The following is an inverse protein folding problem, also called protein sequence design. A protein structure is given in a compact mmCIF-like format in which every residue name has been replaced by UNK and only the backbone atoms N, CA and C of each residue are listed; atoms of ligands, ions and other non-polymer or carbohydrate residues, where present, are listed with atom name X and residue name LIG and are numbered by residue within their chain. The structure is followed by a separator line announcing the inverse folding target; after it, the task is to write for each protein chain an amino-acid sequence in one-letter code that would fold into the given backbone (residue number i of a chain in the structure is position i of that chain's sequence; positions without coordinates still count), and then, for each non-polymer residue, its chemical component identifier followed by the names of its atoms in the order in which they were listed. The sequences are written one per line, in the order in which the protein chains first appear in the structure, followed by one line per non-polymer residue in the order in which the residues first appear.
data_IF_752938614967
#
_entry.id   IF_752938614967
#
_cell.length_a   1.000
_cell.length_b   1.000
_cell.length_c   1.000
_cell.angle_alpha   90.00
_cell.angle_beta   90.00
_cell.angle_gamma   90.00
#
_symmetry.space_group_name_H-M   'P 1'
#
loop_
_entity.id
_entity.type
_entity.pdbx_description
1 polymer ?
#
# COMPACT_ATOMS: atom_id res chain seq x y z
N UNK A 1 -19.50 22.17 -19.15
CA UNK A 1 -18.09 21.21 -19.82
C UNK A 1 -18.21 20.42 -18.87
N UNK A 2 -18.15 19.05 -19.72
CA UNK A 2 -17.90 18.10 -18.93
C UNK A 2 -16.86 17.74 -18.21
N UNK A 3 -16.25 17.73 -16.83
CA UNK A 3 -15.04 17.17 -16.27
C UNK A 3 -14.21 16.27 -16.87
N UNK A 4 -13.15 16.77 -16.81
CA UNK A 4 -11.75 15.77 -16.98
C UNK A 4 -11.92 14.55 -16.42
N UNK A 5 -12.47 12.95 -16.72
CA UNK A 5 -12.32 12.25 -15.66
C UNK A 5 -11.18 11.53 -15.02
N UNK A 6 -10.33 11.71 -16.22
CA UNK A 6 -8.84 11.50 -15.15
C UNK A 6 -8.94 12.38 -14.40
N UNK A 7 -8.19 13.94 -14.65
CA UNK A 7 -7.95 14.95 -13.57
C UNK A 7 -8.94 14.56 -12.23
N UNK A 8 -10.37 14.48 -12.16
CA UNK A 8 -11.47 13.86 -11.36
C UNK A 8 -10.99 13.42 -10.55
N UNK A 9 -10.53 11.48 -10.95
CA UNK A 9 -9.92 10.95 -10.54
C UNK A 9 -8.71 10.93 -9.58
N UNK A 10 -8.05 11.65 -10.42
CA UNK A 10 -7.01 11.86 -10.05
C UNK A 10 -6.74 12.68 -8.23
N UNK A 11 -7.03 13.71 -8.69
CA UNK A 11 -7.74 14.90 -7.57
C UNK A 11 -8.67 13.91 -6.19
N UNK A 12 -9.51 12.90 -6.35
CA UNK A 12 -10.15 12.09 -5.51
C UNK A 12 -9.17 11.55 -5.03
N UNK A 13 -8.45 10.89 -5.81
CA UNK A 13 -7.64 9.93 -5.49
C UNK A 13 -6.64 10.48 -4.25
N UNK A 14 -6.02 11.53 -4.70
CA UNK A 14 -5.26 11.87 -3.68
C UNK A 14 -5.60 12.99 -2.50
N UNK A 15 -6.91 13.30 -2.43
CA UNK A 15 -8.01 13.59 -1.41
C UNK A 15 -8.58 12.83 -0.49
N UNK A 16 -8.46 11.41 -1.32
CA UNK A 16 -8.77 10.55 -0.76
C UNK A 16 -7.95 9.53 0.39
N UNK A 17 -6.50 9.71 -0.50
CA UNK A 17 -5.52 9.38 0.43
C UNK A 17 -4.71 9.84 2.12
N UNK A 18 -4.90 11.15 1.96
CA UNK A 18 -5.12 11.91 2.59
C UNK A 18 -5.68 11.88 4.46
N UNK A 19 -7.46 11.38 3.61
CA UNK A 19 -8.47 11.16 4.41
C UNK A 19 -8.17 9.66 5.25
N UNK A 20 -7.58 8.81 4.78
CA UNK A 20 -7.07 7.38 5.31
C UNK A 20 -6.09 7.52 6.21
N UNK A 21 -5.43 8.14 6.69
CA UNK A 21 -5.07 8.86 7.89
C UNK A 21 -5.73 8.11 9.31
N UNK A 22 -6.87 8.72 9.06
CA UNK A 22 -8.10 8.03 10.37
C UNK A 22 -8.38 7.16 9.98
N UNK A 23 -9.10 6.12 10.58
CA UNK A 23 -10.34 5.24 10.02
C UNK A 23 -11.74 5.42 10.31
N UNK A 24 -11.25 4.49 8.80
CA UNK A 24 -12.88 4.93 8.14
C UNK A 24 -13.43 3.67 8.66
N UNK A 25 -14.83 4.62 9.56
CA UNK A 25 -15.82 3.13 10.30
C UNK A 25 -16.60 2.42 9.18
N UNK A 26 -17.11 3.21 8.53
CA UNK A 26 -18.16 2.75 7.63
C UNK A 26 -17.99 1.94 6.28
N UNK A 27 -16.73 1.87 6.29
CA UNK A 27 -16.41 1.10 5.43
C UNK A 27 -15.26 -0.41 6.25
N UNK A 28 -15.03 -0.42 7.63
CA UNK A 28 -14.29 -0.98 8.01
C UNK A 28 -12.63 -1.11 7.91
N UNK A 29 -12.16 0.21 7.18
CA UNK A 29 -11.34 0.49 6.75
C UNK A 29 -10.30 1.31 8.05
N UNK A 30 -8.81 0.35 8.57
CA UNK A 30 -8.13 0.53 9.36
C UNK A 30 -7.08 1.82 9.60
N UNK A 31 -6.57 2.19 10.46
CA UNK A 31 -5.57 3.63 10.18
C UNK A 31 -4.76 3.32 8.99
N UNK A 32 -4.65 4.32 7.63
CA UNK A 32 -3.26 4.03 7.00
C UNK A 32 -1.62 4.66 8.58
N UNK A 33 -1.81 5.50 9.27
CA UNK A 33 -0.74 6.09 9.91
C UNK A 33 -1.16 5.97 11.47
N UNK A 34 -0.77 4.77 11.88
CA UNK A 34 0.33 3.38 11.46
C UNK A 34 -0.45 2.81 11.01
N UNK A 35 -0.37 2.31 9.55
CA UNK A 35 -0.41 0.95 8.85
C UNK A 35 -0.36 -0.37 9.80
N UNK A 36 -1.37 -1.09 10.24
CA UNK A 36 -0.85 -2.27 11.53
C UNK A 36 -0.96 -3.10 10.02
N UNK A 37 0.07 -4.16 10.35
CA UNK A 37 0.53 -5.46 9.50
C UNK A 37 0.86 -6.53 10.93
N UNK A 38 -0.73 -7.60 11.13
CA UNK A 38 0.12 -8.55 12.66
C UNK A 38 1.73 -9.20 12.29
N UNK A 39 1.34 -9.63 10.84
CA UNK A 39 2.56 -10.56 10.82
C UNK A 39 2.52 -10.99 9.01
N UNK A 40 3.90 -10.60 8.93
CA UNK A 40 4.38 -11.08 7.13
C UNK A 40 5.39 -11.91 7.12
N UNK A 41 5.55 -12.83 5.97
CA UNK A 41 6.46 -13.79 5.88
C UNK A 41 7.28 -13.41 4.63
N UNK A 42 8.25 -13.31 4.36
CA UNK A 42 8.82 -13.24 3.31
C UNK A 42 9.90 -14.51 2.96
N UNK A 43 9.72 -15.77 2.37
CA UNK A 43 10.65 -16.44 2.30
C UNK A 43 11.46 -16.49 1.12
N UNK A 44 12.65 -17.12 1.48
CA UNK A 44 14.08 -17.22 1.14
C UNK A 44 14.02 -17.62 -0.31
N UNK A 45 14.02 -16.96 -1.49
CA UNK A 45 14.78 -18.15 -2.65
C UNK A 45 15.63 -18.55 -2.68
N UNK A 46 15.89 -19.50 -3.94
CA UNK A 46 16.83 -20.38 -4.13
C UNK A 46 17.76 -19.57 -4.54
N UNK A 47 18.97 -19.87 -3.69
CA UNK A 47 20.53 -19.18 -4.17
C UNK A 47 21.36 -18.68 -3.43
N UNK A 48 21.90 -17.55 -3.87
CA UNK A 48 22.62 -17.33 -3.31
C UNK A 48 22.63 -16.80 -1.95
N UNK A 49 21.51 -16.00 -1.67
CA UNK A 49 21.20 -15.86 -0.45
C UNK A 49 19.55 -16.35 -0.32
N UNK A 50 19.81 -17.11 1.11
CA UNK A 50 18.54 -18.53 1.04
C UNK A 50 18.05 -17.42 2.75
N UNK A 51 17.06 -16.48 2.63
CA UNK A 51 16.84 -16.32 4.02
C UNK A 51 15.18 -16.48 4.15
N UNK A 52 14.89 -16.81 5.55
CA UNK A 52 13.47 -16.66 5.49
C UNK A 52 13.02 -15.46 6.46
N UNK A 53 12.24 -14.58 6.20
CA UNK A 53 12.07 -13.17 6.93
C UNK A 53 10.79 -13.36 7.81
N UNK A 54 10.34 -13.19 8.65
CA UNK A 54 9.19 -13.59 9.63
C UNK A 54 9.13 -11.86 10.48
N UNK A 55 8.43 -11.53 10.33
CA UNK A 55 8.03 -10.31 10.69
C UNK A 55 6.76 -9.98 11.30
N UNK A 56 6.76 -9.73 12.64
CA UNK A 56 5.10 -9.19 13.58
C UNK A 56 5.15 -8.15 13.99
N UNK A 57 4.00 -7.60 14.58
CA UNK A 57 3.18 -6.56 15.05
C UNK A 57 3.55 -5.34 14.24
N UNK A 58 4.23 -5.37 12.89
CA UNK A 58 4.08 -4.15 11.89
C UNK A 58 3.82 -3.13 12.43
N UNK A 59 4.09 -1.91 12.13
CA UNK A 59 3.64 -0.68 12.07
C UNK A 59 4.17 0.11 10.89
N UNK A 60 3.48 0.47 10.08
CA UNK A 60 3.80 1.43 8.74
C UNK A 60 3.38 2.92 8.85
N UNK A 61 4.27 3.67 9.18
CA UNK A 61 4.25 5.01 8.99
C UNK A 61 4.04 6.08 7.61
N UNK A 62 3.60 6.86 7.97
CA UNK A 62 3.79 7.89 6.78
C UNK A 62 3.03 7.38 5.32
N UNK A 63 2.09 6.64 5.38
CA UNK A 63 1.54 5.97 3.99
C UNK A 63 0.49 6.75 3.31
N UNK A 64 0.02 7.60 4.74
CA UNK A 64 -1.12 8.79 4.42
C UNK A 64 -0.01 9.76 3.67
N UNK A 65 0.77 9.98 3.57
CA UNK A 65 1.26 11.01 2.63
C UNK A 65 2.00 10.90 1.41
N UNK A 66 1.44 9.69 0.89
CA UNK A 66 1.21 9.52 -0.61
C UNK A 66 0.98 10.56 -1.90
N UNK A 67 2.14 10.63 -2.61
CA UNK A 67 1.38 11.42 -3.87
C UNK A 67 1.53 10.58 -4.96
N UNK A 68 0.20 10.46 -5.90
CA UNK A 68 0.22 10.22 -6.89
C UNK A 68 0.79 11.02 -7.95
N UNK A 69 1.27 10.42 -8.93
CA UNK A 69 1.95 11.15 -10.10
C UNK A 69 1.58 10.88 -11.24
N UNK A 70 0.36 9.62 -11.24
CA UNK A 70 -0.64 8.73 -12.04
C UNK A 70 -1.86 8.00 -11.17
N UNK A 71 -2.98 7.72 -11.14
CA UNK A 71 -4.56 7.48 -10.73
C UNK A 71 -5.29 7.56 -12.48
N UNK A 72 -5.37 6.59 -12.63
CA UNK A 72 -6.15 6.19 -13.84
C UNK A 72 -7.09 5.32 -14.24
N UNK A 73 -7.84 5.38 -14.55
CA UNK A 73 -9.16 4.46 -15.08
C UNK A 73 -9.30 4.15 -16.27
N UNK A 74 -8.98 2.99 -16.55
CA UNK A 74 -9.17 2.60 -18.03
C UNK A 74 -10.08 1.39 -18.09
N UNK A 75 -12.04 1.83 -17.93
CA UNK A 75 -12.97 1.17 -17.87
C UNK A 75 -13.04 0.22 -18.77
N UNK A 76 -12.52 0.82 -20.33
CA UNK A 76 -12.86 -0.20 -21.52
C UNK A 76 -11.79 -2.11 -20.91
N UNK A 77 -10.42 -1.74 -20.72
CA UNK A 77 -9.59 -2.12 -20.29
C UNK A 77 -10.22 -3.03 -18.62
N UNK A 78 -11.02 -2.56 -18.30
CA UNK A 78 -10.68 -2.34 -16.68
C UNK A 78 -9.52 -2.87 -16.03
N UNK A 79 -8.62 -2.12 -16.20
CA UNK A 79 -7.06 -1.60 -15.55
C UNK A 79 -7.27 -0.35 -14.60
N UNK A 80 -6.90 -0.49 -13.18
CA UNK A 80 -6.59 1.00 -12.59
C UNK A 80 -5.03 0.77 -12.88
N UNK A 81 -4.52 2.12 -13.19
CA UNK A 81 -3.12 2.40 -13.02
C UNK A 81 -2.60 3.62 -12.00
N UNK A 82 -1.89 3.28 -11.21
CA UNK A 82 -1.04 3.83 -10.13
C UNK A 82 0.12 4.07 -10.42
N UNK A 83 0.51 5.18 -10.06
CA UNK A 83 2.06 5.98 -9.92
C UNK A 83 2.12 6.55 -9.04
N UNK A 84 3.11 6.16 -7.85
CA UNK A 84 2.89 6.48 -6.77
C UNK A 84 4.23 7.29 -5.92
N UNK A 85 4.78 7.84 -5.42
CA UNK A 85 5.78 8.55 -4.92
C UNK A 85 5.68 8.47 -3.36
N UNK A 86 6.78 7.90 -2.33
CA UNK A 86 6.32 8.01 -1.24
C UNK A 86 8.07 8.85 -0.91
N UNK A 87 7.53 9.95 -0.41
CA UNK A 87 9.17 10.70 0.43
C UNK A 87 9.76 9.68 1.48
N UNK A 88 9.26 9.28 2.18
CA UNK A 88 9.95 8.52 3.80
C UNK A 88 8.22 7.79 4.01
N UNK A 89 8.72 6.02 3.92
CA UNK A 89 7.71 5.27 5.00
C UNK A 89 8.76 4.80 6.22
N UNK A 90 8.33 4.89 7.54
CA UNK A 90 8.91 4.17 8.13
C UNK A 90 8.27 2.90 8.81
N UNK A 91 8.77 1.61 8.65
CA UNK A 91 8.15 0.40 8.97
C UNK A 91 8.77 0.18 10.49
N UNK A 92 7.94 0.03 11.74
CA UNK A 92 8.50 -0.69 12.68
C UNK A 92 7.96 -2.14 12.88
N UNK A 93 9.17 -2.93 13.71
CA UNK A 93 8.68 -4.43 13.58
C UNK A 93 9.16 -5.05 14.36
N UNK A 94 8.99 -6.04 14.87
CA UNK A 94 9.51 -7.18 15.59
C UNK A 94 10.06 -8.40 14.09
N UNK A 95 11.40 -8.67 14.09
CA UNK A 95 11.91 -9.31 12.78
C UNK A 95 12.78 -10.94 13.64
N UNK A 96 12.16 -11.98 12.91
CA UNK A 96 13.46 -12.91 12.86
C UNK A 96 13.34 -13.32 11.60
N UNK A 97 14.87 -13.87 11.94
CA UNK A 97 15.62 -14.01 10.73
C UNK A 97 16.36 -15.48 10.52
N UNK A 98 16.08 -16.25 9.45
CA UNK A 98 16.89 -17.56 9.25
C UNK A 98 17.29 -18.18 7.77
N UNK A 99 18.61 -18.39 8.12
CA UNK A 99 19.06 -18.66 6.43
C UNK A 99 20.40 -18.61 6.48
N UNK A 100 21.09 -18.55 5.41
CA UNK A 100 22.28 -18.34 5.04
C UNK A 100 22.67 -17.41 4.20
N UNK A 101 24.09 -16.69 3.64
CA UNK A 101 24.74 -16.26 2.32
C UNK A 101 25.76 -16.84 2.11
N UNK A 102 25.58 -17.24 1.02
CA UNK A 102 26.37 -18.58 0.39
C UNK A 102 25.94 -19.78 1.45
N UNK A 103 27.73 -19.98 2.53
CA UNK A 103 27.60 -20.90 3.13
C UNK A 103 27.42 -20.00 5.04
N UNK A 104 28.00 -19.23 4.60
CA UNK A 104 27.48 -18.55 6.09
C UNK A 104 25.82 -18.36 6.72
N UNK A 105 25.62 -18.94 7.77
CA UNK A 105 24.39 -18.82 8.71
C UNK A 105 24.24 -17.71 8.97
N UNK A 106 23.02 -17.34 8.90
CA UNK A 106 22.37 -15.74 9.18
C UNK A 106 20.96 -16.15 10.02
N UNK A 107 21.76 -15.78 11.45
CA UNK A 107 19.96 -15.65 11.77
C UNK A 107 20.14 -14.36 13.37
N UNK A 108 19.12 -14.09 12.92
CA UNK A 108 18.87 -13.12 14.28
C UNK A 108 17.07 -13.17 14.61
N UNK A 109 16.76 -12.14 15.73
CA UNK A 109 15.68 -11.78 16.33
C UNK A 109 15.67 -10.48 17.04
N UNK A 110 14.78 -9.73 17.04
CA UNK A 110 14.25 -8.70 17.61
C UNK A 110 13.79 -7.63 16.90
N UNK A 111 13.74 -6.22 17.85
CA UNK A 111 13.09 -5.23 17.07
C UNK A 111 14.05 -4.47 15.77
N UNK A 112 13.29 -4.66 14.53
CA UNK A 112 13.81 -3.70 13.34
C UNK A 112 13.16 -2.25 13.24
N UNK A 113 14.04 -1.51 12.76
CA UNK A 113 13.27 0.37 12.32
C UNK A 113 13.81 -0.39 10.55
N UNK A 114 12.91 0.01 9.53
CA UNK A 114 12.81 -0.43 8.03
C UNK A 114 12.71 1.02 7.44
N UNK A 115 13.56 1.72 6.65
CA UNK A 115 12.86 2.70 6.19
C UNK A 115 13.00 3.03 4.97
N UNK A 116 12.51 2.84 3.99
CA UNK A 116 12.30 3.49 2.57
C UNK A 116 12.53 5.05 2.59
N UNK A 117 13.43 5.39 1.77
CA UNK A 117 13.33 7.15 1.15
C UNK A 117 12.83 6.90 -0.27
N UNK A 118 12.58 7.99 -1.02
CA UNK A 118 11.96 8.25 -2.19
C UNK A 118 11.54 7.29 -3.03
N UNK A 119 10.81 6.44 -2.75
CA UNK A 119 10.29 5.18 -3.13
C UNK A 119 9.03 5.50 -4.39
N UNK A 120 9.22 4.73 -5.48
CA UNK A 120 8.33 5.00 -6.48
C UNK A 120 7.80 3.56 -6.45
N UNK A 121 6.51 3.73 -6.69
CA UNK A 121 5.85 2.28 -6.82
C UNK A 121 4.81 2.12 -8.05
N UNK A 122 4.88 1.61 -9.26
CA UNK A 122 4.00 1.49 -10.25
C UNK A 122 2.81 0.89 -9.98
N UNK A 123 1.83 0.81 -10.49
CA UNK A 123 1.23 -0.65 -10.03
C UNK A 123 0.08 -0.13 -11.10
N UNK A 124 -0.38 -1.61 -11.94
CA UNK A 124 -1.57 -2.17 -12.31
C UNK A 124 -2.32 -3.06 -12.09
N UNK A 125 -3.59 -2.57 -11.75
CA UNK A 125 -4.28 -3.50 -11.45
C UNK A 125 -5.29 -3.69 -12.47
N UNK A 126 -5.90 -5.27 -12.53
CA UNK A 126 -7.14 -5.68 -13.24
C UNK A 126 -8.14 -5.73 -12.21
N UNK A 127 -9.20 -5.33 -12.58
CA UNK A 127 -10.30 -4.79 -11.91
C UNK A 127 -11.13 -6.37 -12.57
N UNK A 128 -11.61 -7.56 -11.49
CA UNK A 128 -12.27 -7.83 -11.38
C UNK A 128 -14.27 -7.52 -10.83
N UNK A 129 -15.12 -7.71 -11.30
CA UNK A 129 -16.66 -7.43 -11.30
C UNK A 129 -17.23 -7.13 -9.65
N UNK A 130 -16.22 -8.00 -8.48
CA UNK A 130 -16.34 -7.69 -7.22
C UNK A 130 -16.13 -6.11 -6.87
N UNK A 131 -14.77 -5.62 -7.33
CA UNK A 131 -14.06 -4.48 -6.44
C UNK A 131 -14.56 -3.21 -7.10
N UNK A 132 -15.66 -3.46 -8.35
CA UNK A 132 -16.30 -2.53 -8.99
C UNK A 132 -17.88 -2.33 -8.49
N UNK A 133 -18.33 -3.23 -7.66
CA UNK A 133 -19.28 -2.65 -7.01
C UNK A 133 -18.89 -2.22 -5.64
N UNK A 134 -17.74 -2.48 -5.30
CA UNK A 134 -17.71 -2.08 -3.64
C UNK A 134 -17.34 -0.56 -3.87
N UNK A 135 -16.24 -0.24 -4.67
CA UNK A 135 -15.49 1.26 -5.47
C UNK A 135 -17.18 2.14 -5.57
N UNK A 136 -17.83 1.66 -6.36
CA UNK A 136 -19.08 1.94 -7.04
C UNK A 136 -19.61 2.76 -5.64
N UNK A 137 -19.84 1.71 -4.27
CA UNK A 137 -20.67 2.16 -3.73
C UNK A 137 -20.36 3.35 -2.54
N UNK A 138 -18.48 3.64 -2.77
CA UNK A 138 -18.04 4.94 -2.12
C UNK A 138 -17.97 5.67 -2.88
N UNK A 139 -18.04 5.51 -4.18
CA UNK A 139 -18.11 7.08 -4.90
C UNK A 139 -19.30 7.79 -5.09
N UNK A 140 -20.25 6.81 -4.83
CA UNK A 140 -21.95 7.28 -4.27
C UNK A 140 -22.58 8.06 -3.19
N UNK A 141 -21.42 7.38 -2.02
CA UNK A 141 -21.24 7.80 -0.67
C UNK A 141 -21.22 9.48 -0.42
N UNK A 142 -20.13 9.76 -1.46
CA UNK A 142 -19.20 10.65 -1.38
C UNK A 142 -19.88 11.88 -2.59
N UNK A 143 -20.82 11.52 -3.24
CA UNK A 143 -20.80 12.54 -4.15
C UNK A 143 -22.50 12.78 -3.50
N UNK A 144 -23.19 12.09 -3.00
CA UNK A 144 -24.12 12.31 -2.59
C UNK A 144 -24.50 13.43 -0.86
N UNK A 145 -23.35 13.54 -0.91
CA UNK A 145 -22.65 14.59 0.44
C UNK A 145 -22.36 15.64 0.09
N UNK A 146 -22.42 16.36 -1.41
CA UNK A 146 -22.16 17.91 -1.68
C UNK A 146 -23.64 18.39 -2.26
#
# INVERSE_FOLDING_TARGET
KQPDLKQCVHEAAQNGMSQLAKPFKEIDTPTLDPLEIPKMTIKGGTGTVAIDQNFKNCKMYSFDKTQFDKFEFDFDAKILAIDANFSKIVIKCEYQMDGKILFLPVRGQGPCTIIFRKCTVLGKFTLTNFFFQKISRLLLSTVTKR
#
